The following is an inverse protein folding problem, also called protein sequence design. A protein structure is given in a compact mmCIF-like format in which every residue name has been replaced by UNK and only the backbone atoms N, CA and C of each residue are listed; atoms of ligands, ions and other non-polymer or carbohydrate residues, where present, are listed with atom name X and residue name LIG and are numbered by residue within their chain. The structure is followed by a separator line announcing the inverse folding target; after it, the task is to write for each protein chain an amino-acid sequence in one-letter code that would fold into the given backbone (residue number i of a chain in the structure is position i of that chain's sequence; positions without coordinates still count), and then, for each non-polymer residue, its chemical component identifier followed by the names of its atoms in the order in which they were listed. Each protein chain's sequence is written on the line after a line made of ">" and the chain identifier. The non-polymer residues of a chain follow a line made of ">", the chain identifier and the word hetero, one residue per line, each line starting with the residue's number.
data_IF_873665334482
#
_entry.id   IF_873665334482
#
_cell.length_a   1.000
_cell.length_b   1.000
_cell.length_c   1.000
_cell.angle_alpha   90.00
_cell.angle_beta   90.00
_cell.angle_gamma   90.00
#
_symmetry.space_group_name_H-M   'P 1'
#
loop_
_entity.id
_entity.type
_entity.pdbx_description
1 polymer ?
#
# COMPACT_ATOMS: atom_id res chain seq x y z
N UNK A 1 -33.13 -51.83 -22.33
CA UNK A 1 -33.71 -51.19 -21.23
C UNK A 1 -32.32 -50.44 -20.21
N UNK A 2 -31.48 -51.29 -19.70
CA UNK A 2 -30.42 -51.65 -18.65
C UNK A 2 -29.12 -51.04 -19.27
N UNK A 3 -28.73 -50.75 -20.50
CA UNK A 3 -28.00 -50.22 -20.87
C UNK A 3 -27.40 -48.65 -20.77
N UNK A 4 -28.99 -48.44 -21.20
CA UNK A 4 -29.11 -46.60 -21.75
C UNK A 4 -29.13 -45.89 -20.11
N UNK A 5 -29.22 -46.72 -18.90
CA UNK A 5 -29.34 -46.32 -17.45
C UNK A 5 -28.16 -46.04 -17.00
N UNK A 6 -26.56 -46.92 -17.31
CA UNK A 6 -25.73 -46.62 -17.42
C UNK A 6 -24.99 -45.76 -17.54
N UNK A 7 -25.29 -45.15 -18.87
CA UNK A 7 -24.86 -44.25 -19.35
C UNK A 7 -25.12 -42.92 -19.25
N UNK A 8 -25.89 -43.06 -18.97
CA UNK A 8 -26.93 -41.52 -18.13
C UNK A 8 -26.17 -41.69 -16.75
N UNK A 9 -25.57 -42.62 -15.92
CA UNK A 9 -25.32 -42.62 -14.91
C UNK A 9 -23.84 -42.43 -15.23
N UNK A 10 -22.52 -42.54 -15.95
CA UNK A 10 -21.43 -42.16 -16.34
C UNK A 10 -21.52 -40.65 -16.89
N UNK A 11 -22.20 -40.28 -17.53
CA UNK A 11 -22.51 -38.60 -18.00
C UNK A 11 -22.85 -38.37 -16.68
N UNK A 12 -23.32 -38.50 -15.67
CA UNK A 12 -23.66 -37.64 -14.47
C UNK A 12 -22.52 -37.66 -13.77
N UNK A 13 -21.48 -38.76 -13.99
CA UNK A 13 -20.15 -38.68 -12.61
C UNK A 13 -18.92 -38.03 -13.67
N UNK A 14 -19.20 -37.95 -14.90
CA UNK A 14 -18.36 -37.14 -15.44
C UNK A 14 -18.34 -35.44 -14.98
N UNK A 15 -19.72 -35.13 -15.37
CA UNK A 15 -20.15 -33.57 -14.96
C UNK A 15 -19.43 -33.36 -13.53
N UNK A 16 -19.98 -34.16 -12.52
CA UNK A 16 -19.40 -33.88 -11.29
C UNK A 16 -17.62 -33.72 -10.92
N UNK A 17 -17.15 -34.52 -11.85
CA UNK A 17 -15.66 -34.36 -12.02
C UNK A 17 -15.35 -32.45 -12.19
N UNK A 18 -16.09 -32.31 -13.17
CA UNK A 18 -15.62 -31.01 -13.70
C UNK A 18 -15.74 -29.62 -12.81
N UNK A 19 -16.29 -29.63 -11.19
CA UNK A 19 -16.53 -28.51 -10.41
C UNK A 19 -15.17 -28.86 -9.61
N UNK A 20 -13.96 -29.25 -9.57
CA UNK A 20 -12.66 -29.36 -8.62
C UNK A 20 -12.61 -27.76 -8.81
N UNK A 21 -13.02 -27.24 -7.86
CA UNK A 21 -12.32 -26.01 -7.68
C UNK A 21 -11.23 -25.48 -7.41
N UNK A 22 -10.58 -25.56 -8.49
CA UNK A 22 -9.06 -25.16 -8.90
C UNK A 22 -8.89 -23.53 -7.21
N UNK A 23 -8.01 -24.35 -6.72
CA UNK A 23 -7.68 -23.77 -5.47
C UNK A 23 -6.69 -22.76 -5.38
N UNK A 24 -7.37 -21.36 -5.80
CA UNK A 24 -6.37 -20.24 -6.41
C UNK A 24 -5.72 -19.77 -4.93
N UNK A 25 -4.13 -19.06 -5.46
CA UNK A 25 -3.46 -19.16 -4.10
C UNK A 25 -3.71 -17.58 -4.70
N UNK A 26 -4.10 -16.73 -3.53
CA UNK A 26 -3.71 -15.12 -3.27
C UNK A 26 -2.08 -15.19 -3.12
N UNK A 27 -1.50 -14.44 -3.91
CA UNK A 27 0.45 -13.94 -3.57
C UNK A 27 0.19 -12.41 -3.12
N UNK A 28 0.80 -12.45 -2.33
CA UNK A 28 0.80 -11.67 -1.51
C UNK A 28 2.64 -11.14 -1.03
N UNK A 29 2.84 -9.84 -1.30
CA UNK A 29 4.34 -9.13 -1.12
C UNK A 29 4.05 -7.88 0.13
N UNK A 30 5.00 -8.08 0.92
CA UNK A 30 5.23 -7.37 1.97
C UNK A 30 6.15 -6.54 2.85
N UNK A 31 6.30 -5.63 2.78
CA UNK A 31 7.55 -4.74 2.99
C UNK A 31 7.28 -3.83 3.96
N UNK A 32 8.24 -3.47 5.28
CA UNK A 32 7.77 -3.04 6.32
C UNK A 32 7.69 -1.18 5.91
N UNK A 33 8.69 -0.26 6.52
CA UNK A 33 8.74 1.04 6.16
C UNK A 33 9.15 1.51 5.00
N UNK A 34 8.77 2.62 4.13
CA UNK A 34 8.70 3.09 2.46
C UNK A 34 9.13 4.37 3.26
N UNK A 35 10.09 4.54 3.27
CA UNK A 35 11.13 5.81 3.08
C UNK A 35 11.76 6.07 2.61
N UNK A 36 11.65 7.20 1.41
CA UNK A 36 12.87 7.41 0.51
C UNK A 36 13.88 8.17 0.52
N UNK A 37 13.94 8.66 1.88
CA UNK A 37 14.76 10.19 2.08
C UNK A 37 13.90 11.17 2.45
N UNK A 38 14.69 12.06 2.24
CA UNK A 38 13.61 13.67 2.67
C UNK A 38 13.73 14.67 1.67
N UNK A 39 12.95 15.67 1.27
CA UNK A 39 13.40 17.21 0.55
C UNK A 39 13.76 18.18 1.91
N UNK A 40 13.20 17.69 2.78
CA UNK A 40 13.37 18.19 3.70
C UNK A 40 14.62 18.39 5.35
N UNK A 41 15.72 19.18 5.30
CA UNK A 41 15.50 21.50 5.33
C UNK A 41 15.73 21.10 3.34
N UNK A 42 16.55 20.03 2.98
CA UNK A 42 17.31 20.05 1.58
C UNK A 42 17.14 19.14 1.38
N UNK A 43 17.31 18.78 -0.15
CA UNK A 43 17.40 17.46 -1.09
C UNK A 43 18.63 16.86 -0.86
N UNK A 44 19.88 17.04 -0.12
CA UNK A 44 20.61 15.96 0.08
C UNK A 44 20.46 15.03 0.30
N UNK A 45 19.33 14.48 0.98
CA UNK A 45 18.93 12.94 1.38
C UNK A 45 18.25 12.12 0.69
N UNK A 46 17.90 12.84 -1.12
CA UNK A 46 17.01 12.03 -1.78
C UNK A 46 18.01 11.19 -2.69
N UNK A 47 17.35 10.38 -3.43
CA UNK A 47 17.85 9.39 -4.27
C UNK A 47 18.14 10.11 -5.18
N UNK A 48 19.01 9.82 -6.33
CA UNK A 48 18.90 10.17 -7.70
C UNK A 48 17.60 9.26 -8.47
N UNK A 49 17.46 10.04 -9.36
CA UNK A 49 16.52 9.11 -10.61
C UNK A 49 15.21 8.98 -9.73
N UNK A 50 14.52 9.72 -9.17
CA UNK A 50 13.09 9.77 -8.66
C UNK A 50 13.33 8.02 -7.42
N UNK A 51 14.56 7.47 -7.15
CA UNK A 51 14.17 6.53 -6.43
C UNK A 51 13.88 5.09 -6.96
N UNK A 52 13.86 5.10 -8.34
CA UNK A 52 13.59 3.65 -9.35
C UNK A 52 14.78 2.80 -8.59
N UNK A 53 15.51 3.30 -8.80
CA UNK A 53 17.24 2.38 -8.50
C UNK A 53 16.78 1.70 -7.37
N UNK A 54 16.40 2.19 -6.19
CA UNK A 54 16.20 1.77 -5.18
C UNK A 54 14.90 0.22 -5.05
N UNK A 55 14.72 0.48 -5.93
CA UNK A 55 13.32 -0.76 -6.29
C UNK A 55 13.63 -1.84 -6.88
N UNK A 56 14.77 -1.68 -8.07
CA UNK A 56 15.17 -2.49 -8.97
C UNK A 56 15.30 -3.97 -8.44
N UNK A 57 16.29 -4.45 -7.31
CA UNK A 57 15.67 -5.69 -6.67
C UNK A 57 14.75 -6.19 -6.50
N UNK A 58 14.16 -5.15 -5.74
CA UNK A 58 12.91 -6.04 -5.55
C UNK A 58 11.37 -6.26 -6.67
N UNK A 59 11.68 -5.96 -7.54
CA UNK A 59 10.35 -5.52 -8.69
C UNK A 59 10.11 -6.91 -8.77
N UNK A 60 11.06 -7.95 -9.26
CA UNK A 60 10.83 -9.09 -9.47
C UNK A 60 9.62 -9.90 -8.74
N UNK A 61 10.00 -9.59 -7.30
CA UNK A 61 8.95 -9.77 -6.06
C UNK A 61 7.62 -8.98 -6.01
N UNK A 62 7.76 -7.91 -6.11
CA UNK A 62 6.82 -6.96 -6.08
C UNK A 62 5.79 -7.63 -6.90
N UNK A 63 5.96 -6.97 -8.25
CA UNK A 63 5.57 -7.36 -9.46
C UNK A 63 4.65 -8.04 -9.89
N UNK A 64 4.89 -9.69 -9.45
CA UNK A 64 4.29 -11.08 -9.43
C UNK A 64 3.26 -11.44 -8.64
N UNK A 65 3.19 -10.28 -7.86
CA UNK A 65 2.04 -10.84 -6.71
C UNK A 65 0.45 -9.91 -6.75
N UNK A 66 -0.21 -10.57 -6.49
CA UNK A 66 -1.80 -10.02 -6.39
C UNK A 66 -1.80 -8.90 -5.67
N UNK A 67 -1.25 -8.96 -4.60
CA UNK A 67 -1.59 -7.90 -3.54
C UNK A 67 0.20 -7.72 -3.73
N UNK A 68 0.27 -5.97 -3.28
CA UNK A 68 2.03 -5.52 -2.90
C UNK A 68 1.80 -4.69 -2.16
N UNK A 69 2.18 -4.56 -0.93
CA UNK A 69 2.02 -3.32 0.03
C UNK A 69 3.14 -2.55 1.06
N UNK A 70 3.06 -2.15 1.76
CA UNK A 70 3.88 -1.55 2.76
C UNK A 70 3.71 -0.12 3.43
N UNK A 71 4.16 -0.05 4.19
CA UNK A 71 4.07 1.34 5.72
C UNK A 71 4.59 2.48 4.68
N UNK A 72 3.69 3.58 3.84
CA UNK A 72 4.62 4.52 3.31
C UNK A 72 5.30 5.72 4.40
N UNK A 73 5.83 5.44 5.38
CA UNK A 73 6.48 6.25 6.04
C UNK A 73 6.91 7.65 5.19
N UNK A 74 5.64 8.73 5.82
CA UNK A 74 5.94 9.95 5.12
C UNK A 74 5.15 10.52 4.07
N UNK A 75 5.49 11.60 3.85
CA UNK A 75 4.98 12.14 3.24
C UNK A 75 5.21 12.93 1.84
N UNK A 76 4.32 12.64 0.99
CA UNK A 76 4.23 12.83 -0.90
C UNK A 76 4.23 14.21 -1.07
N UNK A 77 5.44 15.22 -1.06
CA UNK A 77 5.02 17.03 -1.00
C UNK A 77 6.31 17.28 -1.97
N UNK A 78 5.65 18.35 -2.63
CA UNK A 78 6.62 19.41 -3.35
C UNK A 78 6.39 20.53 -2.74
N UNK A 79 5.38 20.79 -1.53
CA UNK A 79 5.19 21.69 -0.65
C UNK A 79 5.72 21.95 0.62
N UNK A 80 6.67 22.29 0.90
CA UNK A 80 7.22 22.17 2.60
C UNK A 80 6.95 23.24 3.31
N UNK A 81 5.57 24.18 2.93
CA UNK A 81 5.42 25.43 3.76
C UNK A 81 5.03 24.68 5.00
N UNK A 82 4.42 23.97 5.33
CA UNK A 82 3.24 23.27 7.03
C UNK A 82 4.09 22.31 7.36
N UNK A 83 5.29 22.39 7.43
CA UNK A 83 6.12 21.69 8.63
C UNK A 83 5.63 21.68 9.77
N UNK A 84 5.44 20.67 10.25
CA UNK A 84 4.47 20.49 11.68
C UNK A 84 5.43 20.79 12.99
N UNK A 85 5.64 21.12 13.95
CA UNK A 85 6.10 22.09 14.99
C UNK A 85 7.04 20.86 16.16
N UNK A 86 8.41 21.10 15.83
CA UNK A 86 8.97 20.29 16.98
C UNK A 86 9.53 20.60 18.28
N UNK A 87 8.12 20.00 19.15
CA UNK A 87 8.37 20.53 20.69
C UNK A 87 9.78 19.79 21.51
N UNK A 88 10.96 19.23 20.70
CA UNK A 88 11.86 18.51 21.58
C UNK A 88 13.25 18.60 20.44
N UNK A 89 13.53 20.10 20.23
CA UNK A 89 15.05 20.64 19.92
C UNK A 89 15.84 19.05 19.34
N UNK A 90 16.55 18.75 18.42
CA UNK A 90 17.54 17.62 17.58
C UNK A 90 16.67 16.07 17.82
N UNK A 91 15.14 16.59 17.97
CA UNK A 91 14.89 15.14 17.76
C UNK A 91 13.45 14.65 16.97
N UNK A 92 13.07 15.56 16.21
CA UNK A 92 12.31 15.87 15.29
C UNK A 92 12.88 15.31 13.54
N UNK A 93 11.94 14.32 12.99
CA UNK A 93 12.58 14.05 11.87
C UNK A 93 11.35 13.96 10.85
N UNK A 94 11.39 14.82 10.13
CA UNK A 94 10.32 15.20 9.18
C UNK A 94 10.52 14.77 7.83
N UNK A 95 9.84 13.89 7.33
CA UNK A 95 9.53 13.19 5.70
C UNK A 95 9.04 13.71 4.60
N UNK A 96 9.53 14.28 4.04
CA UNK A 96 9.34 14.91 2.44
C UNK A 96 9.55 13.84 1.52
N UNK A 97 8.62 13.01 0.32
CA UNK A 97 9.58 13.11 -0.31
C UNK A 97 8.54 13.58 -1.66
N UNK A 98 9.44 13.53 -2.77
CA UNK A 98 8.84 14.27 -3.68
C UNK A 98 7.75 13.52 -4.59
N UNK A 99 6.69 14.40 -5.14
CA UNK A 99 5.46 13.13 -5.31
C UNK A 99 5.91 13.04 -6.30
N UNK A 100 7.22 13.28 -7.87
CA UNK A 100 7.13 11.94 -8.51
C UNK A 100 7.48 10.77 -7.93
N UNK A 101 7.57 10.50 -7.00
CA UNK A 101 8.12 9.29 -6.09
C UNK A 101 7.09 8.53 -6.16
N UNK A 102 6.00 8.65 -6.05
CA UNK A 102 4.75 8.08 -6.67
C UNK A 102 4.49 7.04 -7.99
N UNK A 103 5.14 7.19 -9.03
CA UNK A 103 5.78 6.69 -10.18
C UNK A 103 6.39 5.56 -9.50
N UNK A 104 7.71 5.54 -9.20
CA UNK A 104 8.42 4.77 -8.69
C UNK A 104 7.65 4.06 -7.70
N UNK A 105 7.31 3.98 -7.28
CA UNK A 105 6.14 3.34 -6.14
C UNK A 105 5.59 2.31 -6.85
N UNK A 106 4.70 3.12 -7.80
CA UNK A 106 3.76 2.29 -9.17
C UNK A 106 4.67 1.38 -9.49
N UNK A 107 5.59 1.67 -10.17
CA UNK A 107 6.58 1.33 -11.55
C UNK A 107 7.50 0.01 -10.48
N UNK A 108 7.63 0.10 -8.95
CA UNK A 108 8.19 -1.41 -8.36
C UNK A 108 6.69 -2.47 -8.23
N UNK A 109 5.85 -1.92 -8.23
CA UNK A 109 5.03 -3.11 -7.89
C UNK A 109 3.82 -2.87 -7.13
N UNK A 110 3.78 -1.71 -6.06
CA UNK A 110 3.08 -1.59 -5.34
C UNK A 110 2.17 -1.00 -5.58
N UNK A 111 0.70 -1.85 -4.92
CA UNK A 111 -0.90 -1.53 -5.38
C UNK A 111 -1.68 -1.04 -4.26
N UNK A 112 -1.41 -1.58 -3.03
CA UNK A 112 -1.80 -1.07 -1.63
C UNK A 112 -0.70 -0.31 -0.81
N UNK A 113 -1.39 0.50 0.03
CA UNK A 113 -0.05 1.43 1.01
C UNK A 113 -1.00 1.43 1.97
N UNK A 114 -0.51 1.43 3.12
CA UNK A 114 -0.60 1.88 4.45
C UNK A 114 -0.39 3.09 4.61
N UNK A 115 -0.89 4.40 5.40
CA UNK A 115 -0.87 5.73 6.01
C UNK A 115 -0.90 6.28 7.13
N UNK A 116 -1.46 4.79 7.80
CA UNK A 116 -1.52 4.45 9.50
C UNK A 116 0.10 4.72 9.47
N UNK A 117 0.35 6.27 9.86
CA UNK A 117 1.98 6.41 10.51
C UNK A 117 2.44 7.66 11.27
N UNK A 118 2.78 8.15 12.01
CA UNK A 118 3.16 9.31 12.26
C UNK A 118 3.90 10.61 11.80
N UNK A 119 4.57 10.14 10.52
CA UNK A 119 4.95 10.64 9.72
C UNK A 119 3.94 11.09 8.57
N UNK A 120 3.17 10.88 8.37
CA UNK A 120 2.32 11.18 7.00
C UNK A 120 1.82 12.68 7.09
N UNK A 121 1.79 13.58 8.59
CA UNK A 121 0.93 14.67 8.70
C UNK A 121 2.60 15.81 9.44
N UNK A 122 3.52 15.43 8.87
CA UNK A 122 4.26 15.94 9.00
C UNK A 122 4.55 17.41 8.09
N UNK A 123 3.99 17.78 7.35
CA UNK A 123 3.55 18.65 6.37
C UNK A 123 2.31 19.37 6.37
N UNK A 124 1.31 18.91 7.10
CA UNK A 124 0.34 19.53 7.87
C UNK A 124 -0.95 18.72 6.88
N UNK A 125 -1.56 19.17 6.39
CA UNK A 125 -3.04 19.00 6.09
C UNK A 125 -2.70 19.20 4.20
N UNK A 126 -1.92 20.02 3.82
CA UNK A 126 -1.18 20.24 2.17
C UNK A 126 -0.54 19.06 2.47
N UNK A 127 0.45 18.61 2.81
CA UNK A 127 1.42 17.07 2.74
C UNK A 127 0.31 16.14 2.71
N UNK A 128 -0.52 15.74 3.47
CA UNK A 128 -1.32 14.93 3.50
C UNK A 128 -2.06 14.60 2.51
N UNK A 129 -2.46 15.66 1.93
CA UNK A 129 -3.68 15.89 0.52
C UNK A 129 -2.76 15.19 -0.49
N UNK A 130 -1.84 15.88 -0.68
CA UNK A 130 -0.67 15.88 -1.68
C UNK A 130 -0.24 14.47 -1.84
N UNK A 131 -0.16 14.00 -1.16
CA UNK A 131 0.68 12.29 -0.97
C UNK A 131 -0.88 11.22 -1.32
N UNK A 132 -2.25 11.42 -0.71
CA UNK A 132 -3.45 10.94 -1.08
C UNK A 132 -4.09 11.06 -3.41
N UNK A 133 -3.31 12.34 -3.14
CA UNK A 133 -3.83 12.72 -4.46
C UNK A 133 -2.19 12.15 -5.39
N UNK A 134 -1.22 11.75 -4.97
CA UNK A 134 -0.10 11.10 -5.87
C UNK A 134 -0.62 9.75 -5.95
N UNK A 135 -0.81 9.62 -4.73
CA UNK A 135 -1.18 7.63 -4.75
C UNK A 135 -2.33 7.70 -6.00
N UNK A 136 -3.46 8.39 -5.49
CA UNK A 136 -4.58 7.95 -6.35
C UNK A 136 -4.36 8.06 -8.24
N UNK A 137 -3.26 9.11 -8.50
CA UNK A 137 -2.89 9.59 -9.90
C UNK A 137 -2.65 8.17 -10.75
N UNK A 138 -1.48 7.46 -9.65
CA UNK A 138 -1.11 6.45 -10.03
C UNK A 138 -1.50 4.64 -9.78
N UNK A 139 -2.69 5.08 -9.24
CA UNK A 139 -3.62 4.08 -9.29
C UNK A 139 -3.09 2.50 -7.83
N UNK A 140 -2.68 4.05 -7.06
CA UNK A 140 -2.07 2.89 -5.87
C UNK A 140 -3.20 3.26 -4.56
N UNK A 141 -3.69 2.08 -4.03
CA UNK A 141 -4.54 2.22 -3.29
C UNK A 141 -3.78 2.75 -1.55
N UNK A 142 -4.40 2.99 -0.73
CA UNK A 142 -4.24 3.50 0.59
C UNK A 142 -5.42 2.80 1.88
N UNK A 143 -5.20 2.73 2.84
CA UNK A 143 -5.81 2.81 4.04
C UNK A 143 -5.01 3.28 5.30
N UNK A 144 -5.47 3.23 6.43
CA UNK A 144 -5.33 3.53 7.64
C UNK A 144 -5.30 4.95 8.01
N UNK A 145 -6.45 5.99 7.38
CA UNK A 145 -6.76 7.11 7.74
C UNK A 145 -8.32 6.98 8.23
N UNK A 146 -8.90 7.96 9.33
CA UNK A 146 -10.23 8.14 9.54
C UNK A 146 -11.20 8.30 8.70
N UNK A 147 -10.79 9.00 7.64
CA UNK A 147 -11.61 9.10 5.93
C UNK A 147 -11.43 8.24 5.75
N UNK A 148 -10.76 6.77 5.44
CA UNK A 148 -10.31 5.94 5.02
C UNK A 148 -9.63 4.66 5.26
N UNK A 149 -10.19 3.94 6.61
CA UNK A 149 -9.81 3.00 7.68
C UNK A 149 -9.52 1.78 6.61
N UNK A 150 -10.24 1.56 5.91
CA UNK A 150 -10.18 0.02 5.29
C UNK A 150 -10.13 0.69 3.56
N UNK A 151 -9.22 -0.54 2.94
CA UNK A 151 -9.80 -0.48 1.22
C UNK A 151 -10.06 -1.81 1.14
N UNK A 152 -11.18 -2.00 0.27
CA UNK A 152 -11.50 -3.39 -0.05
C UNK A 152 -11.25 -3.67 -1.59
N UNK A 153 -11.42 -5.18 -1.53
CA UNK A 153 -11.27 -5.39 -3.12
C UNK A 153 -11.51 -7.00 -3.34
N UNK A 154 -12.00 -6.78 -4.82
CA UNK A 154 -11.97 -8.19 -5.17
C UNK A 154 -11.04 -8.67 -6.00
N UNK A 155 -10.17 -10.01 -5.49
CA UNK A 155 -10.28 -10.90 -6.45
C UNK A 155 -10.12 -12.32 -6.53
N UNK A 156 -10.60 -12.80 -8.00
CA UNK A 156 -11.15 -14.25 -7.99
C UNK A 156 -12.32 -14.43 -6.90
N UNK A 157 -13.11 -13.33 -7.44
CA UNK A 157 -14.64 -13.91 -6.74
C UNK A 157 -15.02 -13.27 -5.15
N UNK A 158 -13.11 -13.72 -4.62
CA UNK A 158 -13.32 -13.45 -3.12
C UNK A 158 -12.96 -12.14 -2.77
N UNK A 159 -13.65 -11.24 -1.77
CA UNK A 159 -13.57 -10.13 -1.49
C UNK A 159 -12.81 -9.94 -0.11
N UNK A 160 -11.81 -9.28 -0.30
CA UNK A 160 -10.84 -8.99 0.88
C UNK A 160 -10.65 -7.52 1.20
N UNK A 161 -10.08 -7.53 2.35
CA UNK A 161 -10.35 -6.13 2.90
C UNK A 161 -8.62 -5.95 3.36
N UNK A 162 -7.97 -4.70 3.43
CA UNK A 162 -6.62 -4.31 3.77
C UNK A 162 -7.31 -3.07 4.46
N UNK A 163 -6.33 -3.26 6.33
CA UNK A 163 -6.75 -2.13 7.48
C UNK A 163 -5.24 -2.00 8.07
N UNK A 164 -5.14 -0.44 7.73
CA UNK A 164 -3.58 -0.36 8.77
C UNK A 164 -4.42 0.52 10.35
N UNK A 165 -3.36 0.51 10.73
CA UNK A 165 -3.50 1.11 12.21
C UNK A 165 -2.57 1.62 13.20
N UNK A 166 -2.15 2.96 13.54
CA UNK A 166 -0.92 3.24 14.37
C UNK A 166 -1.45 4.02 15.50
N UNK A 167 -1.01 3.59 16.53
CA UNK A 167 -1.34 4.09 17.65
C UNK A 167 -0.30 5.42 17.94
N UNK A 168 -0.67 6.45 18.03
CA UNK A 168 0.16 7.68 18.12
C UNK A 168 -0.91 7.78 19.86
N UNK A 169 0.85 8.46 20.19
CA UNK A 169 0.51 8.87 21.84
C UNK A 169 0.63 10.84 21.13
N UNK A 170 -0.26 11.40 21.71
CA UNK A 170 -0.26 12.66 21.91
C UNK A 170 -0.12 13.07 23.18
N UNK A 171 0.76 14.04 23.76
CA UNK A 171 0.87 14.53 25.00
C UNK A 171 0.55 13.71 26.20
N UNK A 172 1.41 11.63 25.85
CA UNK A 172 1.31 10.92 26.95
C UNK A 172 -0.18 10.44 27.18
N UNK A 173 -1.01 10.68 26.14
CA UNK A 173 -2.35 10.16 26.23
C UNK A 173 -2.57 9.09 24.58
N UNK A 174 -2.86 8.18 24.82
CA UNK A 174 -2.89 7.22 23.70
C UNK A 174 -4.46 7.92 23.02
N UNK A 175 -4.04 8.39 21.87
CA UNK A 175 -5.55 8.38 20.91
C UNK A 175 -5.98 7.28 20.11
N UNK A 176 -6.42 6.56 20.30
CA UNK A 176 -7.06 5.03 19.26
C UNK A 176 -7.89 5.71 18.20
N UNK A 177 -7.13 5.42 16.88
CA UNK A 177 -7.80 6.22 15.90
C UNK A 177 -8.95 4.96 15.28
#
# INVERSE_FOLDING_TARGET
>A
MMKEKWLVLLALCSVLELTAQKKEMLKIAAVGDIMLGTAYPDCSFLPKHNAQRLFKPLNSYLQNTDISFGNLEGTLTDDLSQVKECYTEGRCYFFAMPTAFSASLKSAGFNVLSLANNHLNDFGYIGRRSTKRSLRSQGIRYAGLTECPVYTFTRRGVRYGFCAFAPQCLNGKHKRY
#
